data_IF_489478982777
#
_entry.id   IF_489478982777
#
_cell.length_a   1.000
_cell.length_b   1.000
_cell.length_c   1.000
_cell.angle_alpha   90.00
_cell.angle_beta   90.00
_cell.angle_gamma   90.00
#
_symmetry.space_group_name_H-M   'P 1'
#
loop_
_entity.id
_entity.type
_entity.pdbx_description
1 polymer ?
#
# COMPACT_ATOMS: atom_id res chain seq x y z
N UNK A 1 -15.70 -0.45 13.25
CA UNK A 1 -14.39 -0.92 13.00
C UNK A 1 -13.42 -1.28 13.47
N UNK A 2 -12.93 -0.13 14.49
CA UNK A 2 -11.88 -0.34 15.42
C UNK A 2 -12.07 -1.17 16.14
N UNK A 3 -12.64 -1.57 17.17
CA UNK A 3 -13.71 -2.52 17.80
C UNK A 3 -12.83 -3.79 16.93
N UNK A 4 -13.19 -4.46 16.19
CA UNK A 4 -12.69 -5.37 15.47
C UNK A 4 -11.45 -5.54 14.43
N UNK A 5 -11.08 -4.67 14.60
CA UNK A 5 -9.80 -4.45 13.92
C UNK A 5 -8.50 -4.54 15.30
N UNK A 6 -9.12 -4.30 16.84
CA UNK A 6 -8.35 -4.27 17.86
C UNK A 6 -7.97 -5.63 18.05
N UNK A 7 -9.65 -6.44 18.14
CA UNK A 7 -10.12 -7.56 18.59
C UNK A 7 -8.92 -8.54 17.66
N UNK A 8 -8.84 -8.29 15.86
CA UNK A 8 -8.11 -9.18 15.21
C UNK A 8 -6.55 -8.79 15.29
N UNK A 9 -6.19 -7.45 15.72
CA UNK A 9 -4.88 -7.50 16.23
C UNK A 9 -4.30 -8.23 17.43
N UNK A 10 -4.94 -8.27 18.82
CA UNK A 10 -4.51 -8.97 19.79
C UNK A 10 -5.10 -10.25 20.47
N UNK A 11 -6.08 -10.81 19.68
CA UNK A 11 -6.67 -11.70 19.75
C UNK A 11 -7.00 -13.12 18.32
N UNK A 12 -6.41 -12.45 17.06
CA UNK A 12 -6.25 -13.22 16.09
C UNK A 12 -7.87 -13.28 15.64
N UNK A 13 -9.28 -12.68 16.20
CA UNK A 13 -10.32 -12.56 16.02
C UNK A 13 -10.88 -12.23 14.39
N UNK A 14 -11.47 -12.74 13.34
CA UNK A 14 -11.88 -12.73 11.98
C UNK A 14 -12.49 -11.61 11.80
N UNK A 15 -12.36 -10.63 11.43
CA UNK A 15 -13.17 -9.56 10.79
C UNK A 15 -14.50 -9.73 9.93
N UNK A 16 -15.26 -9.60 10.33
CA UNK A 16 -16.85 -9.90 9.35
C UNK A 16 -16.76 -9.42 8.47
N UNK A 17 -17.38 -10.16 7.37
CA UNK A 17 -16.77 -9.91 6.17
C UNK A 17 -17.71 -8.89 5.22
N UNK A 18 -18.54 -8.18 6.10
CA UNK A 18 -19.57 -7.16 5.97
C UNK A 18 -18.95 -5.94 6.30
N UNK A 19 -18.10 -5.87 7.28
CA UNK A 19 -16.94 -4.96 7.85
C UNK A 19 -15.82 -4.72 6.45
N UNK A 20 -15.48 -5.81 6.71
CA UNK A 20 -14.31 -6.25 5.48
C UNK A 20 -14.86 -5.67 4.15
N UNK A 21 -15.94 -5.80 3.63
CA UNK A 21 -16.61 -5.07 2.54
C UNK A 21 -16.48 -3.85 2.62
N UNK A 22 -17.22 -2.68 3.67
CA UNK A 22 -16.61 -1.22 3.43
C UNK A 22 -15.78 -1.08 3.86
N UNK A 23 -14.62 -1.06 4.58
CA UNK A 23 -13.82 -1.58 4.14
C UNK A 23 -12.86 -1.17 2.99
N UNK A 24 -12.96 -2.11 2.14
CA UNK A 24 -12.71 -2.01 0.67
C UNK A 24 -13.44 -0.89 -0.43
N UNK A 25 -14.63 -0.44 0.01
CA UNK A 25 -15.65 0.01 -0.60
C UNK A 25 -15.49 1.42 -0.48
N UNK A 26 -15.48 1.85 0.93
CA UNK A 26 -15.85 3.21 1.56
C UNK A 26 -14.12 4.08 2.03
N UNK A 27 -13.80 4.92 1.15
CA UNK A 27 -12.23 5.07 1.52
C UNK A 27 -12.43 5.26 2.66
N UNK A 28 -12.91 6.10 3.41
CA UNK A 28 -12.43 7.13 4.62
C UNK A 28 -13.24 6.02 6.04
N UNK A 29 -13.86 4.86 5.37
CA UNK A 29 -13.88 3.68 6.87
C UNK A 29 -12.45 2.93 6.59
N UNK A 30 -12.12 2.51 7.90
CA UNK A 30 -11.16 1.82 8.66
C UNK A 30 -10.20 1.90 7.75
N UNK A 31 -9.64 3.13 8.01
CA UNK A 31 -8.05 3.68 7.65
C UNK A 31 -6.84 2.34 7.88
N UNK A 32 -7.08 2.41 9.37
CA UNK A 32 -5.97 1.65 10.23
C UNK A 32 -6.63 0.19 9.40
N UNK A 33 -7.35 -0.12 8.95
CA UNK A 33 -6.90 -1.35 8.28
C UNK A 33 -6.14 -2.02 7.39
N UNK A 34 -5.51 -0.45 6.67
CA UNK A 34 -5.02 -0.54 5.27
C UNK A 34 -3.30 -0.13 5.84
N UNK A 35 -3.61 0.26 7.08
CA UNK A 35 -2.01 1.30 7.52
C UNK A 35 -1.25 0.60 8.71
N UNK A 36 -2.28 -0.07 9.52
CA UNK A 36 -1.53 -1.10 10.42
C UNK A 36 -0.50 -1.97 10.51
N UNK A 37 -0.61 -2.88 9.45
CA UNK A 37 -0.11 -4.10 9.21
C UNK A 37 -0.49 -4.46 7.95
N UNK A 38 0.77 -5.30 7.46
CA UNK A 38 0.48 -6.26 6.35
C UNK A 38 -0.70 -7.86 6.64
N UNK A 39 -0.56 -7.99 7.33
CA UNK A 39 -1.46 -9.36 7.46
C UNK A 39 -2.63 -8.65 7.93
N UNK A 40 -3.12 -7.45 8.48
CA UNK A 40 -4.26 -6.72 8.74
C UNK A 40 -5.15 -6.33 7.61
N UNK A 41 -4.21 -6.23 6.28
CA UNK A 41 -4.54 -4.98 5.15
C UNK A 41 -4.96 -6.37 4.34
N UNK A 42 -3.84 -7.31 4.14
CA UNK A 42 -4.12 -8.37 3.61
C UNK A 42 -5.61 -9.33 3.72
N UNK A 43 -5.77 -9.37 5.29
CA UNK A 43 -7.39 -9.64 5.77
C UNK A 43 -8.51 -9.58 5.39
N UNK A 44 -8.27 -7.82 5.12
CA UNK A 44 -9.31 -6.69 4.53
C UNK A 44 -9.24 -7.13 2.94
N UNK A 45 -8.54 -7.78 2.21
CA UNK A 45 -8.70 -8.40 0.63
C UNK A 45 -9.70 -9.51 0.90
N UNK A 46 -9.77 -10.40 2.56
CA UNK A 46 -10.34 -11.27 1.91
C UNK A 46 -12.20 -11.52 2.03
N UNK A 47 -12.93 -12.25 0.85
CA UNK A 47 -13.94 -12.30 -0.10
C UNK A 47 -14.51 -13.64 1.07
N UNK A 48 -16.12 -13.30 1.37
CA UNK A 48 -16.83 -14.53 1.57
C UNK A 48 -16.72 -15.52 0.62
N UNK A 49 -16.18 -15.46 -0.23
CA UNK A 49 -15.74 -16.84 -1.02
C UNK A 49 -14.90 -17.30 -0.89
N UNK A 50 -13.80 -16.86 0.44
CA UNK A 50 -12.82 -17.66 0.74
C UNK A 50 -11.52 -17.46 0.03
N UNK A 51 -11.30 -16.58 -0.78
CA UNK A 51 -10.27 -16.11 -2.06
C UNK A 51 -10.28 -14.32 -1.54
N UNK A 52 -9.02 -14.07 -2.00
CA UNK A 52 -8.47 -13.33 -1.74
C UNK A 52 -8.12 -12.35 -3.13
N UNK A 53 -8.43 -10.86 -3.34
CA UNK A 53 -8.79 -10.15 -4.85
C UNK A 53 -8.39 -8.91 -4.28
N UNK A 54 -7.72 -8.28 -5.47
CA UNK A 54 -7.25 -6.65 -5.29
C UNK A 54 -8.46 -6.04 -5.38
N UNK A 55 -8.21 -4.49 -5.10
CA UNK A 55 -9.55 -3.90 -5.54
C UNK A 55 -10.21 -3.38 -6.49
N UNK A 56 -9.47 -3.38 -7.58
CA UNK A 56 -9.98 -3.53 -8.94
C UNK A 56 -10.07 -4.86 -9.40
N UNK A 57 -9.91 -5.88 -9.42
CA UNK A 57 -10.82 -7.22 -9.17
C UNK A 57 -12.07 -7.47 -8.68
N UNK A 58 -12.17 -6.86 -7.41
CA UNK A 58 -12.91 -6.98 -6.92
C UNK A 58 -14.28 -6.02 -7.50
N UNK A 59 -14.22 -4.79 -7.85
CA UNK A 59 -15.08 -4.09 -8.19
C UNK A 59 -15.38 -4.62 -10.20
N UNK A 60 -14.40 -4.72 -10.51
CA UNK A 60 -14.69 -5.27 -12.02
C UNK A 60 -15.00 -6.73 -12.41
N UNK A 61 -15.60 -7.06 -11.34
CA UNK A 61 -15.91 -8.64 -11.46
C UNK A 61 -16.95 -8.91 -13.03
N UNK A 62 -16.06 -9.49 -13.70
CA UNK A 62 -16.70 -10.75 -15.25
C UNK A 62 -16.76 -9.21 -16.21
N UNK A 63 -15.96 -8.52 -16.17
CA UNK A 63 -15.38 -7.38 -17.62
C UNK A 63 -14.19 -8.05 -18.15
N UNK A 64 -14.66 -8.12 -19.48
CA UNK A 64 -13.14 -8.81 -19.97
C UNK A 64 -12.04 -7.59 -20.09
N UNK A 65 -10.87 -8.48 -19.50
CA UNK A 65 -9.65 -7.37 -19.28
C UNK A 65 -9.36 -7.00 -20.25
N UNK A 66 -10.17 -5.60 -20.89
CA UNK A 66 -9.25 -4.75 -21.91
C UNK A 66 -8.33 -4.99 -21.76
N UNK A 67 -6.98 -4.93 -20.35
CA UNK A 67 -6.10 -4.39 -20.35
C UNK A 67 -5.16 -5.01 -19.37
N UNK A 68 -5.51 -6.21 -18.73
CA UNK A 68 -5.13 -7.50 -17.89
C UNK A 68 -4.79 -8.93 -18.83
N UNK A 69 -3.73 -8.62 -20.20
CA UNK A 69 -3.22 -9.78 -20.96
C UNK A 69 -4.16 -9.99 -22.17
N UNK A 70 -4.74 -9.06 -23.03
CA UNK A 70 -5.24 -9.44 -24.22
C UNK A 70 -4.12 -8.09 -25.01
N UNK A 71 -2.52 -8.29 -25.12
CA UNK A 71 -2.07 -7.66 -26.05
C UNK A 71 -1.61 -8.78 -26.93
N UNK A 72 -1.76 -8.79 -28.23
CA UNK A 72 -1.82 -9.93 -29.72
C UNK A 72 -1.29 -11.01 -28.83
N UNK A 73 -1.53 -12.22 -29.29
CA UNK A 73 -0.90 -13.71 -29.60
C UNK A 73 0.78 -13.69 -29.55
N UNK A 74 1.63 -13.50 -28.36
CA UNK A 74 2.79 -13.65 -28.69
C UNK A 74 3.84 -12.77 -27.64
N UNK A 75 3.54 -11.48 -27.35
CA UNK A 75 4.72 -10.50 -26.84
C UNK A 75 4.37 -10.47 -25.28
N UNK A 76 3.68 -10.96 -24.60
CA UNK A 76 4.26 -10.64 -22.91
C UNK A 76 3.08 -10.75 -22.32
N UNK A 77 3.44 -12.41 -20.91
CA UNK A 77 2.90 -12.66 -19.96
C UNK A 77 3.11 -11.60 -19.35
N UNK A 78 1.95 -10.98 -19.26
CA UNK A 78 1.79 -9.75 -17.92
C UNK A 78 1.31 -10.34 -16.73
N UNK A 79 1.72 -9.95 -15.51
CA UNK A 79 1.38 -10.63 -14.27
C UNK A 79 0.20 -9.78 -13.62
N UNK A 80 -1.02 -10.41 -13.65
CA UNK A 80 -2.30 -10.17 -13.23
C UNK A 80 -3.72 -10.92 -13.93
N UNK A 81 -3.45 -12.20 -14.90
CA UNK A 81 -4.30 -13.11 -15.52
C UNK A 81 -5.37 -13.46 -14.11
N UNK A 82 -6.04 -13.86 -13.60
CA UNK A 82 -6.92 -14.61 -12.31
C UNK A 82 -6.26 -15.76 -13.12
N UNK A 83 -6.17 -16.32 -12.00
CA UNK A 83 -5.88 -17.92 -12.31
C UNK A 83 -7.45 -18.83 -11.88
N UNK A 84 -7.78 -19.74 -12.52
CA UNK A 84 -8.82 -20.01 -12.24
C UNK A 84 -9.19 -20.78 -10.86
N UNK A 85 -10.34 -21.20 -10.56
CA UNK A 85 -10.52 -20.72 -8.88
C UNK A 85 -10.35 -22.64 -9.07
N UNK A 86 -10.09 -23.20 -9.69
CA UNK A 86 -9.71 -24.48 -9.62
C UNK A 86 -8.21 -24.75 -9.84
N UNK A 87 -7.37 -23.72 -10.19
CA UNK A 87 -5.90 -23.72 -10.12
C UNK A 87 -5.32 -23.55 -8.53
N UNK A 88 -5.57 -24.97 -7.95
CA UNK A 88 -4.83 -24.77 -6.17
C UNK A 88 -3.13 -24.40 -6.37
N UNK A 89 -2.25 -24.14 -7.25
CA UNK A 89 -1.09 -23.43 -7.82
C UNK A 89 -1.74 -21.41 -7.64
N UNK A 90 -1.66 -21.57 -6.20
CA UNK A 90 -2.03 -19.78 -6.15
C UNK A 90 0.08 -19.96 -5.82
N UNK A 91 0.86 -19.55 -6.57
CA UNK A 91 2.10 -19.00 -6.63
C UNK A 91 2.10 -17.90 -5.16
N UNK A 92 3.09 -18.69 -4.05
CA UNK A 92 3.30 -18.00 -3.21
C UNK A 92 3.98 -16.51 -3.51
N UNK A 93 2.79 -15.48 -2.91
CA UNK A 93 3.19 -14.62 -3.24
C UNK A 93 2.15 -13.63 -3.91
N UNK A 94 1.07 -14.29 -4.62
CA UNK A 94 0.15 -14.18 -5.30
C UNK A 94 -1.41 -13.60 -4.58
N UNK A 95 -1.86 -13.01 -4.86
CA UNK A 95 -3.92 -13.23 -4.46
C UNK A 95 -4.49 -14.00 -5.48
N UNK A 96 -5.30 -14.65 -5.17
CA UNK A 96 -6.27 -15.24 -5.94
C UNK A 96 -7.08 -14.78 -7.29
N UNK A 97 -6.67 -13.32 -7.79
CA UNK A 97 -7.10 -12.74 -8.80
C UNK A 97 -5.50 -12.57 -10.07
N UNK A 98 -5.02 -13.61 -9.42
CA UNK A 98 -3.46 -13.27 -10.04
C UNK A 98 -2.60 -11.89 -10.03
N UNK A 99 -3.14 -11.46 -9.59
CA UNK A 99 -1.98 -9.76 -9.04
C UNK A 99 -0.96 -10.66 -7.70
N UNK A 100 -0.28 -10.00 -7.62
CA UNK A 100 0.92 -10.21 -6.79
C UNK A 100 0.22 -9.42 -5.25
N UNK A 101 0.33 -10.27 -4.14
CA UNK A 101 0.23 -9.51 -3.08
C UNK A 101 0.19 -8.31 -2.27
N UNK A 102 1.67 -7.57 -2.83
CA UNK A 102 2.22 -5.89 -2.88
C UNK A 102 1.21 -5.09 -3.58
N UNK A 103 0.93 -6.08 -4.61
CA UNK A 103 0.22 -4.76 -5.92
C UNK A 103 -1.20 -4.56 -5.61
N UNK A 104 -1.47 -5.59 -4.70
CA UNK A 104 -3.02 -5.55 -4.14
C UNK A 104 -2.99 -5.10 -2.77
N UNK A 105 -1.90 -4.94 -1.82
CA UNK A 105 -1.68 -4.31 -0.96
C UNK A 105 -1.55 -2.64 -0.81
N UNK A 106 -0.95 -2.05 -1.84
CA UNK A 106 -0.30 -1.02 -1.86
C UNK A 106 -1.72 -0.33 -2.76
N UNK A 107 -2.87 -1.18 -3.49
CA UNK A 107 -3.91 -0.82 -4.53
C UNK A 107 -4.74 -0.12 -3.23
N UNK A 108 -4.59 -1.46 -1.81
CA UNK A 108 -5.74 -0.78 -1.14
C UNK A 108 -5.24 0.40 0.39
N UNK A 109 -4.09 0.52 0.14
CA UNK A 109 -2.91 1.33 0.92
C UNK A 109 -3.22 2.97 0.05
N UNK A 110 -3.36 3.20 -1.13
CA UNK A 110 -3.44 4.21 -1.95
C UNK A 110 -4.76 4.57 -1.88
N UNK A 111 -5.85 4.11 -1.96
CA UNK A 111 -7.50 4.38 -1.81
C UNK A 111 -7.94 4.51 -0.97
N UNK A 112 -6.85 4.15 0.52
CA UNK A 112 -7.53 4.68 1.64
C UNK A 112 -6.51 6.05 2.49
N UNK A 113 -5.43 6.34 1.89
CA UNK A 113 -4.74 7.21 2.29
C UNK A 113 -4.46 8.30 0.89
N UNK A 114 -4.86 8.33 -0.12
CA UNK A 114 -4.67 9.02 -1.20
C UNK A 114 -6.24 9.90 -1.51
N UNK A 115 -5.87 11.67 -1.42
CA UNK A 115 -7.08 12.38 -1.86
C UNK A 115 -6.26 13.25 -2.95
N UNK A 116 -6.91 13.65 -3.69
CA UNK A 116 -6.77 14.61 -4.73
C UNK A 116 -7.73 16.06 -4.44
N UNK A 117 -6.92 17.23 -4.16
CA UNK A 117 -7.89 18.75 -4.22
C UNK A 117 -7.70 19.30 -5.05
N UNK A 118 -8.31 20.00 -5.48
CA UNK A 118 -8.39 21.46 -6.61
C UNK A 118 -7.61 22.28 -6.05
N UNK A 119 -7.22 22.64 -6.71
CA UNK A 119 -6.44 24.63 -6.59
C UNK A 119 -7.24 25.64 -6.81
N UNK A 120 -8.29 25.29 -7.72
CA UNK A 120 -9.16 25.86 -8.11
C UNK A 120 -9.73 26.32 -6.97
N UNK A 121 -10.03 27.92 -6.26
CA UNK A 121 -11.10 28.20 -4.99
C UNK A 121 -12.43 28.14 -5.47
N UNK A 122 -12.80 28.04 -6.52
CA UNK A 122 -14.07 27.66 -6.97
C UNK A 122 -14.46 26.42 -6.77
N UNK A 123 -13.54 25.56 -6.92
CA UNK A 123 -13.90 24.19 -7.03
C UNK A 123 -13.70 23.45 -5.38
N UNK A 124 -14.52 23.48 -4.45
CA UNK A 124 -14.81 22.99 -3.05
C UNK A 124 -14.54 21.20 -3.63
N UNK A 125 -13.94 20.72 -3.43
CA UNK A 125 -13.87 19.25 -3.30
C UNK A 125 -12.96 18.28 -2.86
N UNK A 126 -12.96 17.29 -3.10
CA UNK A 126 -11.95 16.21 -2.44
C UNK A 126 -12.57 14.73 -3.07
N UNK A 127 -11.17 14.10 -3.90
CA UNK A 127 -11.23 13.20 -4.82
C UNK A 127 -10.71 11.74 -4.11
N UNK A 128 -10.95 11.25 -3.61
CA UNK A 128 -10.66 9.76 -3.26
C UNK A 128 -10.03 8.55 -4.27
N UNK A 129 -9.12 8.42 -4.30
CA UNK A 129 -8.53 6.94 -5.65
C UNK A 129 -9.86 5.95 -6.11
N UNK A 130 -10.80 5.86 -4.73
CA UNK A 130 -11.83 4.81 -5.00
C UNK A 130 -12.58 4.81 -6.11
N UNK A 131 -13.10 5.67 -6.64
CA UNK A 131 -13.88 6.04 -7.94
C UNK A 131 -13.35 5.74 -9.32
N UNK A 132 -11.70 6.05 -9.16
CA UNK A 132 -10.84 5.64 -10.13
C UNK A 132 -9.45 4.66 -10.16
N UNK A 133 -10.03 3.41 -9.84
CA UNK A 133 -9.04 2.50 -8.98
C UNK A 133 -7.87 2.38 -11.00
N UNK A 134 -6.68 2.27 -9.94
CA UNK A 134 -5.75 1.93 -11.16
C UNK A 134 -5.67 0.91 -11.79
N UNK A 135 -5.89 0.24 -13.03
CA UNK A 135 -5.94 -0.64 -13.97
C UNK A 135 -4.55 -1.72 -13.70
N UNK A 136 -4.43 -2.84 -13.15
CA UNK A 136 -3.11 -3.37 -12.38
C UNK A 136 -1.89 -3.05 -13.21
N UNK A 137 -1.83 -2.89 -14.45
CA UNK A 137 -0.68 -2.65 -15.50
C UNK A 137 -0.07 -0.92 -14.69
N UNK A 138 -1.22 -0.01 -14.46
CA UNK A 138 -0.46 1.47 -14.96
C UNK A 138 -0.19 1.26 -12.68
N UNK A 139 -0.65 0.79 -12.04
CA UNK A 139 -0.46 0.24 -10.36
C UNK A 139 0.58 -0.05 -10.63
N UNK A 140 1.68 -1.26 -11.96
CA UNK A 140 2.77 -2.00 -11.21
C UNK A 140 3.30 -0.82 -11.65
N UNK A 141 3.50 0.00 -12.72
CA UNK A 141 4.69 0.87 -12.89
C UNK A 141 4.75 2.40 -12.08
N UNK A 142 3.11 2.56 -11.29
CA UNK A 142 3.18 3.42 -10.28
C UNK A 142 3.96 2.98 -8.99
N UNK A 143 3.76 1.97 -8.23
CA UNK A 143 4.92 0.87 -7.29
C UNK A 143 6.09 1.14 -8.16
N UNK A 144 6.15 0.53 -9.27
CA UNK A 144 7.72 0.04 -9.41
C UNK A 144 8.67 1.78 -9.46
N UNK A 145 8.37 2.66 -10.45
CA UNK A 145 8.57 3.90 -9.97
C UNK A 145 8.90 4.14 -8.84
N UNK A 146 7.45 4.56 -7.50
CA UNK A 146 7.73 4.87 -6.51
C UNK A 146 8.56 3.93 -5.40
N UNK A 147 8.93 3.08 -5.88
CA UNK A 147 10.21 2.06 -4.85
C UNK A 147 11.09 2.47 -5.51
N UNK A 148 11.30 2.44 -6.54
CA UNK A 148 12.75 2.79 -7.24
C UNK A 148 13.17 4.05 -6.59
N UNK A 149 12.42 5.15 -6.45
CA UNK A 149 12.44 6.53 -6.20
C UNK A 149 12.77 6.69 -4.80
N UNK A 150 12.23 6.05 -3.95
CA UNK A 150 12.16 5.94 -2.47
C UNK A 150 13.09 5.19 -1.97
N UNK A 151 13.20 4.01 -2.66
CA UNK A 151 13.26 2.78 -1.89
C UNK A 151 12.78 2.21 -0.60
N UNK A 152 11.20 2.62 -0.62
CA UNK A 152 10.59 2.48 0.21
C UNK A 152 9.85 0.98 -0.18
N UNK A 153 9.10 0.09 0.73
CA UNK A 153 8.31 -0.47 -0.20
C UNK A 153 6.91 -0.38 0.59
N UNK A 154 6.08 -1.89 0.90
CA UNK A 154 4.87 -1.23 1.33
C UNK A 154 4.61 -1.91 2.63
N UNK A 155 5.55 -2.67 2.85
CA UNK A 155 5.95 -2.84 4.47
C UNK A 155 6.53 -1.67 5.52
N UNK A 156 7.22 -0.83 4.78
CA UNK A 156 7.64 0.65 5.27
C UNK A 156 6.56 1.50 5.31
N UNK A 157 5.32 1.05 4.97
CA UNK A 157 4.46 2.27 5.05
C UNK A 157 3.29 1.69 6.40
N UNK A 158 3.15 1.00 6.80
CA UNK A 158 2.42 -0.02 8.17
C UNK A 158 2.89 0.95 8.98
N UNK A 159 2.25 1.56 9.44
CA UNK A 159 2.75 2.03 10.82
C UNK A 159 2.76 0.81 12.35
N UNK A 160 2.49 0.12 11.98
CA UNK A 160 2.38 -0.87 13.25
C UNK A 160 1.40 -0.93 14.04
N UNK A 161 1.45 -1.49 15.70
CA UNK A 161 0.57 -1.34 16.70
C UNK A 161 0.50 -0.56 17.34
N UNK A 162 1.65 0.26 17.69
CA UNK A 162 2.13 1.48 18.70
C UNK A 162 2.25 2.52 18.19
N UNK A 163 2.33 3.00 16.71
CA UNK A 163 2.21 4.12 16.13
C UNK A 163 0.96 4.36 14.96
N UNK A 164 0.57 5.31 15.13
CA UNK A 164 -0.60 5.58 14.82
C UNK A 164 -0.28 6.25 13.10
N UNK A 165 -0.97 6.14 11.74
CA UNK A 165 -0.53 6.10 10.71
C UNK A 165 -1.17 8.08 10.70
N UNK A 166 -0.29 8.97 9.76
CA UNK A 166 -0.39 10.06 10.03
C UNK A 166 0.58 11.19 11.19
N UNK A 167 0.64 10.52 12.39
CA UNK A 167 1.18 11.47 13.50
C UNK A 167 2.44 11.86 12.94
N UNK A 168 2.95 12.69 13.17
CA UNK A 168 4.44 13.29 13.27
C UNK A 168 5.85 11.71 13.24
N UNK A 169 5.66 11.24 14.35
CA UNK A 169 6.28 9.94 14.84
C UNK A 169 6.15 8.87 13.93
N UNK A 170 4.72 8.85 13.01
CA UNK A 170 4.99 7.90 11.78
C UNK A 170 6.02 8.68 10.74
N UNK A 171 5.67 9.97 10.02
CA UNK A 171 6.34 10.53 9.05
C UNK A 171 7.85 10.32 8.94
N UNK A 172 8.30 10.39 10.85
CA UNK A 172 9.63 10.41 10.89
C UNK A 172 10.47 9.38 10.58
N UNK A 173 9.43 8.11 11.18
CA UNK A 173 10.28 6.84 11.06
C UNK A 173 10.07 6.51 9.17
N UNK A 174 9.10 6.72 9.10
CA UNK A 174 9.24 6.58 7.47
C UNK A 174 10.07 7.53 6.52
N UNK A 175 10.33 8.48 6.99
CA UNK A 175 11.58 9.30 6.07
C UNK A 175 13.00 8.85 6.45
N UNK A 176 13.33 8.33 7.93
CA UNK A 176 14.38 7.91 8.75
C UNK A 176 14.92 6.78 7.62
N UNK A 177 13.93 5.58 7.56
CA UNK A 177 13.75 4.51 6.75
C UNK A 177 14.10 4.86 5.03
N UNK A 178 13.98 6.03 4.84
CA UNK A 178 14.24 6.41 3.21
C UNK A 178 15.88 6.89 3.05
N UNK A 179 15.80 7.70 4.02
CA UNK A 179 17.14 8.18 4.31
C UNK A 179 18.46 7.23 4.76
N UNK A 180 18.07 6.37 5.52
CA UNK A 180 18.94 5.17 5.84
C UNK A 180 19.29 3.96 4.50
N UNK A 181 18.09 4.05 3.87
CA UNK A 181 18.16 2.94 2.65
C UNK A 181 19.07 3.73 1.37
N UNK A 182 18.81 5.48 0.91
CA UNK A 182 19.02 6.30 0.10
C UNK A 182 21.11 6.57 0.38
N UNK A 183 21.05 6.42 1.62
CA UNK A 183 22.10 6.53 2.07
C UNK A 183 23.42 5.58 1.89
N UNK A 184 22.26 3.92 2.15
CA UNK A 184 22.81 2.50 2.35
C UNK A 184 23.29 2.38 -0.02
N UNK A 185 22.67 3.35 -0.01
CA UNK A 185 23.06 2.97 -2.11
C UNK A 185 23.74 3.76 -2.50
N UNK A 186 23.57 5.34 -1.68
CA UNK A 186 25.09 5.97 -2.48
C UNK A 186 26.29 5.63 -2.12
N UNK A 187 26.60 4.95 -0.61
CA UNK A 187 27.56 3.97 -0.52
C UNK A 187 28.24 2.88 -1.20
N UNK A 188 26.99 2.34 -1.99
CA UNK A 188 27.53 1.13 -2.96
C UNK A 188 27.94 1.64 -3.81
N UNK A 189 27.15 3.02 -4.60
CA UNK A 189 27.79 3.53 -5.52
C UNK A 189 29.69 3.93 -5.46
N UNK A 190 29.71 4.19 -4.14
CA UNK A 190 30.57 5.41 -3.86
C UNK A 190 32.11 4.37 -3.98
N UNK A 191 33.00 5.60 -4.62
CA UNK A 191 34.54 4.49 -5.03
C UNK A 191 35.30 4.37 -3.53
N UNK A 192 35.93 3.30 -3.33
CA UNK A 192 36.60 2.95 -2.06
C UNK A 192 37.36 3.96 -1.60
N UNK A 193 36.78 3.98 0.24
CA UNK A 193 37.08 5.00 0.96
C UNK A 193 36.26 6.70 1.02
N UNK A 194 35.22 6.02 0.52
CA UNK A 194 34.51 7.79 0.45
C UNK A 194 33.17 6.85 1.49
N UNK A 195 32.77 6.42 2.36
CA UNK A 195 31.78 6.32 3.41
C UNK A 195 31.04 7.22 4.02
N UNK A 196 29.57 7.61 3.41
CA UNK A 196 29.32 8.61 4.34
C UNK A 196 27.85 8.03 5.14
N UNK A 197 27.76 8.77 5.95
CA UNK A 197 27.06 8.05 7.37
C UNK A 197 25.86 9.28 8.14
N UNK A 198 25.11 8.31 8.26
CA UNK A 198 23.79 9.25 8.79
C UNK A 198 24.49 9.85 9.89
N UNK A 199 24.96 11.00 10.53
CA UNK A 199 24.88 11.93 11.86
C UNK A 199 23.38 11.99 12.66
N UNK A 200 23.11 11.40 13.26
CA UNK A 200 22.21 11.68 14.16
C UNK A 200 21.82 13.15 14.36
N UNK A 201 20.62 13.49 14.13
CA UNK A 201 20.62 15.12 14.85
C UNK A 201 21.02 15.47 15.94
N UNK A 202 21.72 15.85 16.14
CA UNK A 202 22.59 15.96 17.51
C UNK A 202 20.82 17.35 18.47
N UNK A 203 20.15 16.34 19.31
CA UNK A 203 19.11 16.99 20.61
C UNK A 203 19.61 18.66 20.40
N UNK A 204 19.29 19.64 19.27
CA UNK A 204 19.37 20.92 19.22
C UNK A 204 18.92 21.71 20.69
N UNK A 205 20.13 21.23 21.82
CA UNK A 205 19.80 22.49 22.48
C UNK A 205 19.06 23.78 22.71
N UNK A 206 17.62 23.56 22.94
CA UNK A 206 17.10 25.31 22.54
C UNK A 206 17.87 26.11 23.15
N UNK A 207 18.78 26.77 22.06
CA UNK A 207 18.89 27.81 22.70
C UNK A 207 18.27 29.00 23.30
N UNK A 208 18.40 29.22 24.46
CA UNK A 208 17.51 30.37 25.45
C UNK A 208 17.16 31.48 24.21
N UNK A 209 16.04 31.82 23.73
CA UNK A 209 15.56 32.41 23.47
C UNK A 209 15.91 33.84 24.05
N UNK A 210 16.67 34.55 23.98
CA UNK A 210 16.86 35.90 24.93
C UNK A 210 16.15 36.91 24.54
N UNK A 211 15.47 37.18 26.03
CA UNK A 211 14.40 37.88 26.68
C UNK A 211 14.67 39.51 26.16
#
# INVERSE_FOLDING_TARGET
MDKAIREYLTKQTDIPPNLCRLAREIPEFGLKAATTTRQLALHILWTEQGNTRCLYHHTKRGSKPRCDGQIEPGDIKIHGVPFSAADSDISKGSLHCGCSIDSGLWDLFLNKTMTIRSDNPRVVGEEFLHTNNLIPRHRAFFIQTYCAATHLTIDDLYSGVDIEYGTPEYFYRVQRTQMERLLHYTNMMAPAGHQLALVPAAVVEEMPVGA
#
